data_IF_399543068263
#
_entry.id   IF_399543068263
#
_cell.length_a   1.000
_cell.length_b   1.000
_cell.length_c   1.000
_cell.angle_alpha   90.00
_cell.angle_beta   90.00
_cell.angle_gamma   90.00
#
_symmetry.space_group_name_H-M   'P 1'
#
loop_
_entity.id
_entity.type
_entity.pdbx_description
1 polymer ?
#
# COMPACT_ATOMS: atom_id res chain seq x y z
N UNK A 1 -9.43 17.25 -24.06
CA UNK A 1 -8.71 15.98 -23.21
C UNK A 1 -7.55 16.29 -23.21
N UNK A 2 -6.51 16.36 -22.17
CA UNK A 2 -5.59 16.39 -22.34
C UNK A 2 -5.09 15.44 -21.22
N UNK A 3 -4.36 14.18 -21.86
CA UNK A 3 -4.10 13.08 -21.09
C UNK A 3 -2.21 13.27 -20.91
N UNK A 4 -1.82 13.20 -19.55
CA UNK A 4 -0.31 13.08 -19.31
C UNK A 4 -0.19 11.26 -18.85
N UNK A 5 0.49 10.58 -19.87
CA UNK A 5 0.32 9.34 -19.37
C UNK A 5 2.09 9.18 -18.45
N UNK A 6 0.94 8.50 -16.89
CA UNK A 6 2.11 7.91 -16.56
C UNK A 6 2.32 6.64 -16.22
N UNK A 7 3.98 5.97 -16.40
CA UNK A 7 3.80 5.01 -16.54
C UNK A 7 4.11 4.30 -14.84
N UNK A 8 2.61 4.11 -14.16
CA UNK A 8 2.77 3.42 -12.91
C UNK A 8 3.15 1.22 -13.31
N UNK A 9 4.41 1.38 -12.91
CA UNK A 9 4.99 0.12 -12.60
C UNK A 9 4.15 -0.81 -11.47
N UNK A 10 2.76 -1.77 -11.93
CA UNK A 10 1.93 -2.20 -11.32
C UNK A 10 3.17 -3.58 -10.50
N UNK A 11 3.40 -3.27 -9.54
CA UNK A 11 3.98 -5.02 -8.86
C UNK A 11 2.49 -5.38 -8.46
N UNK A 12 2.09 -6.75 -9.24
CA UNK A 12 1.11 -7.60 -9.07
C UNK A 12 1.38 -7.89 -7.49
N UNK A 13 0.75 -8.08 -6.67
CA UNK A 13 0.62 -8.62 -4.83
C UNK A 13 2.02 -9.84 -4.35
N UNK A 14 2.90 -9.17 -4.79
CA UNK A 14 4.11 -10.31 -4.27
C UNK A 14 3.77 -11.27 -2.85
N UNK A 15 4.11 -12.50 -3.04
CA UNK A 15 4.05 -12.68 -1.42
C UNK A 15 5.07 -12.03 -0.56
N UNK A 16 4.19 -11.32 0.38
CA UNK A 16 5.29 -10.15 0.89
C UNK A 16 4.82 -9.49 2.30
N UNK A 17 3.24 -9.34 2.49
CA UNK A 17 2.78 -8.41 3.45
C UNK A 17 1.86 -8.61 4.16
N UNK A 18 2.10 -9.80 4.48
CA UNK A 18 0.88 -10.18 5.58
C UNK A 18 -0.76 -10.54 5.98
N UNK A 19 -1.26 -9.78 5.09
CA UNK A 19 -2.95 -9.71 4.88
C UNK A 19 -3.38 -11.20 5.15
N UNK A 20 -4.65 -11.18 5.46
CA UNK A 20 -4.93 -12.62 5.38
C UNK A 20 -6.08 -12.39 4.24
N UNK A 21 -6.76 -13.38 3.81
CA UNK A 21 -8.67 -13.57 3.45
C UNK A 21 -9.12 -12.62 3.73
N UNK A 22 -9.77 -11.71 2.84
CA UNK A 22 -10.70 -10.73 3.58
C UNK A 22 -10.48 -9.79 3.96
N UNK A 23 -9.06 -9.14 3.90
CA UNK A 23 -8.35 -8.01 4.67
C UNK A 23 -7.79 -7.32 3.55
N UNK A 24 -8.16 -6.21 3.48
CA UNK A 24 -7.29 -4.91 2.45
C UNK A 24 -6.50 -3.85 3.54
N UNK A 25 -5.43 -2.98 2.10
CA UNK A 25 -4.65 -2.10 3.27
C UNK A 25 -5.03 -0.80 2.22
N UNK A 26 -5.13 0.21 2.57
CA UNK A 26 -5.90 1.39 1.72
C UNK A 26 -5.13 2.99 3.04
N UNK A 27 -4.50 3.21 1.41
CA UNK A 27 -4.47 5.10 2.11
C UNK A 27 -5.76 5.66 1.75
N UNK A 28 -6.64 6.59 3.37
CA UNK A 28 -8.10 6.46 3.10
C UNK A 28 -8.11 8.37 2.94
N UNK A 29 -7.19 8.71 3.35
CA UNK A 29 -6.74 10.45 3.24
C UNK A 29 -5.60 10.73 2.94
N UNK A 30 -4.91 11.34 2.40
CA UNK A 30 -3.51 11.77 2.12
C UNK A 30 -3.66 13.57 2.59
N UNK A 31 -2.40 13.90 3.23
CA UNK A 31 -2.03 14.69 4.06
C UNK A 31 -1.71 15.61 2.85
N UNK A 32 -1.63 17.10 3.40
CA UNK A 32 -1.38 18.45 2.68
C UNK A 32 -1.66 18.24 1.11
N UNK A 33 -2.56 17.66 0.68
CA UNK A 33 -3.46 17.88 -0.96
C UNK A 33 -4.56 18.38 -0.58
N UNK A 34 -4.88 19.23 -1.94
CA UNK A 34 -6.48 19.96 -1.83
C UNK A 34 -7.03 18.93 -2.27
N UNK A 35 -8.28 18.81 -1.49
CA UNK A 35 -9.33 17.86 -2.39
C UNK A 35 -10.35 18.56 -3.14
N UNK A 36 -11.38 17.84 -3.44
CA UNK A 36 -12.39 18.48 -4.19
C UNK A 36 -13.38 19.21 -4.15
N UNK A 37 -13.40 19.48 -2.26
CA UNK A 37 -14.25 20.38 -2.05
C UNK A 37 -13.25 21.61 -1.09
N UNK A 38 -11.91 21.69 -1.33
CA UNK A 38 -10.75 22.44 -0.96
C UNK A 38 -10.52 22.48 0.40
N UNK A 39 -10.59 21.22 0.68
CA UNK A 39 -9.77 20.62 2.40
C UNK A 39 -8.82 20.66 2.54
N UNK A 40 -8.30 20.63 3.42
CA UNK A 40 -6.03 19.92 3.18
C UNK A 40 -6.81 19.43 4.58
N UNK A 41 -6.24 18.74 4.61
CA UNK A 41 -5.99 17.08 6.22
C UNK A 41 -4.91 18.02 6.69
N UNK A 42 -4.40 18.18 7.80
CA UNK A 42 -2.60 18.38 8.24
C UNK A 42 -2.64 17.11 9.23
N UNK A 43 -1.33 16.57 8.99
CA UNK A 43 -0.78 15.92 9.98
C UNK A 43 -1.16 15.70 11.11
N UNK A 44 -1.17 15.12 11.81
CA UNK A 44 -1.94 15.06 13.40
C UNK A 44 -3.07 15.43 13.34
N UNK A 45 -3.80 15.49 12.24
CA UNK A 45 -5.92 15.57 12.32
C UNK A 45 -6.24 14.37 12.83
N UNK A 46 -6.02 13.08 12.78
CA UNK A 46 -6.49 11.90 13.35
C UNK A 46 -6.33 11.45 14.87
N UNK A 47 -4.73 12.17 15.24
CA UNK A 47 -3.92 11.25 16.54
C UNK A 47 -4.86 11.16 17.74
N UNK A 48 -5.97 12.44 17.62
CA UNK A 48 -6.94 12.19 19.20
C UNK A 48 -7.98 11.22 18.70
N UNK A 49 -8.69 11.12 17.78
CA UNK A 49 -9.81 10.20 17.13
C UNK A 49 -9.41 8.85 17.61
N UNK A 50 -7.99 8.38 16.98
CA UNK A 50 -7.28 7.19 17.07
C UNK A 50 -7.63 6.86 17.85
N UNK A 51 -6.75 7.55 19.12
CA UNK A 51 -6.56 7.39 20.55
C UNK A 51 -7.77 7.15 21.30
N UNK A 52 -9.45 7.51 20.80
CA UNK A 52 -10.68 7.79 21.45
C UNK A 52 -10.71 5.99 20.77
N UNK A 53 -11.10 5.68 19.88
CA UNK A 53 -11.28 4.68 19.12
C UNK A 53 -10.65 3.48 20.06
N UNK A 54 -9.37 3.73 19.70
CA UNK A 54 -8.41 2.82 20.96
C UNK A 54 -9.08 2.31 22.17
N UNK A 55 -9.06 3.53 22.87
CA UNK A 55 -9.61 3.68 24.20
C UNK A 55 -11.36 3.21 24.60
N UNK A 56 -11.56 2.85 23.68
CA UNK A 56 -13.38 2.96 23.24
C UNK A 56 -13.23 1.23 23.17
N UNK A 57 -12.20 0.59 22.70
CA UNK A 57 -12.14 -0.93 22.40
C UNK A 57 -12.98 -1.04 21.56
N UNK A 58 -14.00 -0.62 20.87
CA UNK A 58 -14.91 -0.61 19.42
C UNK A 58 -13.95 -0.76 18.48
N UNK A 59 -14.38 -0.93 17.06
CA UNK A 59 -13.76 -1.07 16.11
C UNK A 59 -13.90 0.20 15.07
N UNK A 60 -13.40 0.89 14.41
CA UNK A 60 -14.14 1.96 13.54
C UNK A 60 -14.82 0.92 12.63
N UNK A 61 -16.04 1.61 11.73
CA UNK A 61 -16.62 0.51 11.02
C UNK A 61 -16.01 0.70 9.85
N UNK A 62 -15.90 -0.05 8.79
CA UNK A 62 -15.85 -0.25 7.27
C UNK A 62 -16.83 -0.29 6.56
N UNK A 63 -17.40 0.97 6.45
CA UNK A 63 -18.52 1.51 5.40
C UNK A 63 -18.57 1.42 3.71
N UNK A 64 -19.47 0.79 2.80
CA UNK A 64 -19.58 1.07 1.45
C UNK A 64 -20.01 1.88 1.38
N UNK A 65 -19.12 3.40 0.61
CA UNK A 65 -19.56 4.60 0.02
C UNK A 65 -20.60 5.50 0.90
N UNK A 66 -20.26 5.48 2.23
CA UNK A 66 -20.69 6.56 2.91
C UNK A 66 -22.41 5.90 3.09
N UNK A 67 -22.45 4.76 2.59
CA UNK A 67 -23.73 4.09 2.86
C UNK A 67 -24.44 3.88 4.18
N UNK A 68 -24.12 4.53 5.21
CA UNK A 68 -24.38 4.23 6.81
C UNK A 68 -25.61 3.91 7.17
N UNK A 69 -27.16 4.38 6.32
CA UNK A 69 -28.35 4.44 6.68
C UNK A 69 -28.36 2.73 6.12
N UNK A 70 -27.84 1.89 5.11
CA UNK A 70 -28.46 0.60 5.25
C UNK A 70 -27.14 -0.19 5.89
N UNK A 71 -27.81 -0.81 6.59
CA UNK A 71 -26.94 -1.99 7.63
C UNK A 71 -26.42 -3.04 6.71
N UNK A 72 -26.85 -3.24 5.71
CA UNK A 72 -25.95 -4.01 4.62
C UNK A 72 -24.48 -3.59 4.05
N UNK A 73 -24.71 -2.13 4.30
CA UNK A 73 -23.21 -1.82 3.66
C UNK A 73 -22.74 -1.01 5.00
N UNK A 74 -22.51 -1.75 6.28
CA UNK A 74 -21.33 -2.47 6.89
C UNK A 74 -20.88 -3.60 6.82
N UNK A 75 -19.99 -3.65 5.78
CA UNK A 75 -19.01 -4.47 5.31
C UNK A 75 -17.86 -5.00 5.70
N UNK A 76 -17.73 -4.80 7.05
CA UNK A 76 -16.38 -5.36 7.37
C UNK A 76 -16.48 -4.09 8.78
N UNK A 77 -15.30 -4.47 9.59
CA UNK A 77 -13.89 -3.21 10.84
C UNK A 77 -12.81 -3.11 9.87
N UNK A 78 -12.46 -2.10 10.77
CA UNK A 78 -11.03 -1.48 10.79
C UNK A 78 -10.35 -2.44 11.88
N UNK A 79 -9.08 -3.14 11.47
CA UNK A 79 -8.17 -3.91 12.20
C UNK A 79 -7.13 -3.09 12.37
N UNK A 80 -6.82 -1.85 12.12
CA UNK A 80 -5.66 -1.10 12.44
C UNK A 80 -5.82 0.45 11.21
N UNK A 81 -5.43 1.53 12.47
CA UNK A 81 -5.70 2.81 11.38
C UNK A 81 -4.47 3.38 12.21
N UNK A 82 -3.87 4.17 11.06
CA UNK A 82 -2.34 4.86 11.50
C UNK A 82 -2.61 6.09 11.04
N UNK A 83 -1.89 7.22 11.28
CA UNK A 83 -1.49 7.82 10.73
C UNK A 83 0.29 7.51 10.21
N UNK A 84 0.67 7.86 8.78
CA UNK A 84 1.86 7.60 8.20
C UNK A 84 2.29 8.64 7.24
N UNK A 85 3.52 9.26 6.76
CA UNK A 85 4.04 10.16 6.35
C UNK A 85 3.03 10.50 5.19
N UNK A 86 2.28 9.75 4.46
CA UNK A 86 1.71 10.34 3.16
C UNK A 86 -0.28 10.51 4.01
N UNK A 87 -0.21 9.97 5.00
CA UNK A 87 -1.97 10.19 5.68
C UNK A 87 -2.42 9.14 6.33
N UNK A 88 -3.52 8.99 6.24
CA UNK A 88 -4.17 7.93 6.96
C UNK A 88 -4.17 6.42 6.39
N UNK A 89 -3.34 5.52 6.85
CA UNK A 89 -3.63 4.15 6.29
C UNK A 89 -4.66 3.30 7.10
N UNK A 90 -5.26 2.55 6.26
CA UNK A 90 -6.12 1.35 7.30
C UNK A 90 -5.80 0.15 7.03
N UNK A 91 -6.00 -0.60 7.74
CA UNK A 91 -5.89 -2.50 7.57
C UNK A 91 -7.59 -2.74 8.16
N UNK A 92 -8.48 -3.18 7.17
CA UNK A 92 -9.87 -3.43 6.96
C UNK A 92 -9.94 -5.24 6.96
N UNK A 93 -10.68 -5.74 7.83
CA UNK A 93 -11.24 -7.04 7.18
C UNK A 93 -12.94 -6.93 6.76
N UNK A 94 -12.92 -7.24 5.77
CA UNK A 94 -14.08 -7.57 5.00
C UNK A 94 -15.31 -8.33 5.68
N UNK A 95 -16.45 -8.39 5.82
CA UNK A 95 -17.14 -9.53 6.29
C UNK A 95 -17.48 -10.91 4.81
N UNK A 96 -16.53 -11.11 4.56
CA UNK A 96 -16.74 -12.18 3.39
C UNK A 96 -16.66 -13.50 3.42
N UNK A 97 -16.30 -14.05 4.54
CA UNK A 97 -16.15 -15.37 4.79
C UNK A 97 -17.86 -15.96 5.14
N UNK A 98 -17.98 -16.81 4.86
CA UNK A 98 -19.31 -17.74 4.78
C UNK A 98 -20.46 -17.88 3.90
N UNK A 99 -21.38 -18.76 3.58
CA UNK A 99 -22.31 -18.33 2.75
C UNK A 99 -23.35 -17.36 2.94
N UNK A 100 -23.25 -16.66 3.97
CA UNK A 100 -24.02 -16.37 4.52
C UNK A 100 -24.29 -15.17 3.77
N UNK A 101 -26.18 -15.00 3.03
CA UNK A 101 -26.65 -14.07 2.08
C UNK A 101 -26.77 -12.71 2.80
N UNK A 102 -26.87 -12.41 3.94
CA UNK A 102 -26.85 -11.04 4.50
C UNK A 102 -25.24 -9.90 3.76
N UNK A 103 -24.42 -10.88 3.76
CA UNK A 103 -23.52 -10.72 3.28
C UNK A 103 -22.48 -10.32 1.92
N UNK A 104 -23.49 -10.91 0.72
CA UNK A 104 -23.20 -10.93 -0.60
C UNK A 104 -23.12 -9.48 -0.68
N UNK A 105 -23.31 -8.45 0.17
CA UNK A 105 -22.73 -7.05 -0.60
C UNK A 105 -21.09 -6.75 0.20
N UNK A 106 -20.29 -7.44 1.15
CA UNK A 106 -18.92 -7.34 1.56
C UNK A 106 -18.39 -8.05 0.75
N UNK A 107 -19.00 -9.28 0.32
CA UNK A 107 -18.15 -10.40 -0.82
C UNK A 107 -17.96 -9.21 -2.34
N UNK A 108 -18.99 -8.84 -2.42
CA UNK A 108 -19.32 -8.19 -3.88
C UNK A 108 -18.30 -6.68 -4.01
N UNK A 109 -18.46 -6.28 -2.91
CA UNK A 109 -17.18 -5.16 -2.51
C UNK A 109 -16.24 -5.51 -2.86
N UNK A 110 -15.36 -6.21 -1.89
CA UNK A 110 -14.35 -7.17 -1.70
C UNK A 110 -13.56 -7.31 -3.40
N UNK A 111 -14.58 -8.39 -4.45
CA UNK A 111 -14.56 -8.41 -5.88
C UNK A 111 -14.00 -7.31 -6.31
N UNK A 112 -14.64 -6.13 -6.13
CA UNK A 112 -14.06 -5.01 -6.91
C UNK A 112 -12.69 -4.39 -6.79
N UNK A 113 -12.49 -4.25 -5.39
CA UNK A 113 -11.51 -3.95 -4.29
C UNK A 113 -10.33 -4.91 -5.32
N UNK A 114 -10.32 -6.04 -5.20
CA UNK A 114 -9.65 -7.14 -5.86
C UNK A 114 -9.22 -7.17 -7.32
N UNK A 115 -10.80 -6.54 -7.89
CA UNK A 115 -10.84 -6.70 -9.71
C UNK A 115 -9.60 -5.01 -9.62
N UNK A 116 -9.50 -3.86 -8.74
CA UNK A 116 -9.24 -2.52 -9.15
C UNK A 116 -10.45 -2.03 -9.57
N UNK A 117 -11.36 -2.21 -9.78
CA UNK A 117 -12.73 -1.29 -10.25
C UNK A 117 -12.99 -0.38 -9.03
N UNK A 118 -12.59 -1.00 -7.86
CA UNK A 118 -12.80 0.58 -6.94
C UNK A 118 -11.47 0.36 -6.44
N UNK A 119 -10.99 1.36 -5.89
CA UNK A 119 -9.23 2.03 -6.10
C UNK A 119 -9.63 2.61 -5.10
N UNK A 120 -10.50 3.86 -4.28
CA UNK A 120 -10.58 5.12 -4.02
C UNK A 120 -10.97 4.96 -2.37
N UNK A 121 -10.92 5.55 -1.00
CA UNK A 121 -12.27 5.49 0.04
C UNK A 121 -11.62 6.54 0.51
N UNK A 122 -12.46 7.20 1.72
CA UNK A 122 -13.03 7.95 1.93
C UNK A 122 -13.06 7.77 3.28
N UNK A 123 -13.84 8.79 4.30
CA UNK A 123 -14.20 8.60 6.13
C UNK A 123 -14.71 9.82 6.33
N UNK A 124 -15.99 9.37 6.72
CA UNK A 124 -16.80 10.51 7.29
C UNK A 124 -16.10 10.89 8.73
N UNK A 125 -16.78 12.17 9.01
CA UNK A 125 -15.91 12.61 9.97
C UNK A 125 -16.33 14.32 10.88
N UNK A 126 -16.29 14.52 12.14
CA UNK A 126 -16.83 15.15 12.72
C UNK A 126 -15.67 16.87 12.74
N UNK A 127 -15.76 17.83 12.32
CA UNK A 127 -14.60 18.82 12.51
C UNK A 127 -14.59 19.34 14.13
N UNK A 128 -13.78 18.93 13.99
CA UNK A 128 -13.00 19.52 15.88
C UNK A 128 -12.66 21.27 15.72
N UNK A 129 -11.33 20.92 14.70
CA UNK A 129 -10.71 22.55 14.79
C UNK A 129 -10.16 22.29 13.31
N UNK A 130 -10.70 23.51 12.88
CA UNK A 130 -10.46 24.16 10.85
C UNK A 130 -10.21 25.24 10.90
N UNK A 131 -9.05 25.63 9.97
CA UNK A 131 -8.91 27.11 9.68
C UNK A 131 -8.84 27.78 8.16
N UNK A 132 -9.59 28.24 7.71
CA UNK A 132 -9.54 29.37 6.70
C UNK A 132 -7.97 29.80 6.32
N UNK A 133 -7.75 28.91 5.49
CA UNK A 133 -5.85 29.86 5.31
C UNK A 133 -5.65 29.98 4.04
N UNK A 134 -5.49 31.01 3.42
CA UNK A 134 -4.47 31.70 2.24
C UNK A 134 -2.86 31.35 1.82
N UNK A 135 -3.21 30.34 0.95
CA UNK A 135 -1.46 29.69 0.26
C UNK A 135 -1.50 30.76 -1.32
N UNK A 136 -0.46 30.70 -1.39
CA UNK A 136 0.40 31.03 -2.73
C UNK A 136 0.61 30.19 -3.99
N UNK A 137 -0.03 30.38 -4.48
CA UNK A 137 -0.11 29.88 -6.09
C UNK A 137 1.25 29.87 -7.13
N UNK A 138 1.59 28.40 -7.64
CA UNK A 138 2.97 28.72 -8.94
C UNK A 138 2.87 29.76 -9.25
N UNK A 139 1.57 29.99 -9.71
CA UNK A 139 1.90 31.41 -10.37
C UNK A 139 1.70 32.62 -9.94
N UNK A 140 2.26 32.74 -8.46
CA UNK A 140 2.17 34.14 -8.12
C UNK A 140 1.00 34.53 -7.16
N UNK A 141 -0.29 33.52 -7.45
CA UNK A 141 -1.37 34.39 -7.04
C UNK A 141 -1.68 33.69 -5.59
N UNK A 142 -3.00 34.00 -5.03
CA UNK A 142 -3.29 33.61 -3.75
C UNK A 142 -4.74 32.70 -4.00
N UNK A 143 -4.89 31.53 -3.12
CA UNK A 143 -6.36 31.10 -3.42
C UNK A 143 -6.48 30.45 -1.55
N UNK A 144 -7.25 30.14 -1.23
CA UNK A 144 -7.81 29.90 -0.01
C UNK A 144 -8.27 28.48 0.41
N UNK A 145 -7.13 27.92 1.07
CA UNK A 145 -7.94 26.18 1.77
C UNK A 145 -8.93 26.61 2.87
N UNK A 146 -9.45 25.45 3.27
CA UNK A 146 -10.05 24.65 4.76
C UNK A 146 -8.91 23.81 5.35
N UNK A 147 -8.09 24.51 6.19
CA UNK A 147 -7.29 23.41 7.19
C UNK A 147 -7.75 22.39 7.95
N UNK A 148 -7.95 21.17 7.69
CA UNK A 148 -8.77 20.30 8.63
C UNK A 148 -7.19 19.84 9.60
N UNK A 149 -7.43 20.27 10.91
CA UNK A 149 -6.94 20.13 11.50
C UNK A 149 -6.29 19.21 13.36
N UNK A 150 -8.00 19.02 13.20
CA UNK A 150 -8.38 17.94 14.10
C UNK A 150 -9.89 17.53 13.84
N UNK A 151 -9.68 16.12 13.53
CA UNK A 151 -11.06 15.40 13.28
C UNK A 151 -11.36 14.49 14.12
N UNK A 152 -12.90 14.10 13.88
CA UNK A 152 -13.00 12.96 14.85
C UNK A 152 -13.61 11.75 13.83
N UNK A 153 -13.49 11.10 13.54
CA UNK A 153 -13.30 9.67 12.79
C UNK A 153 -14.92 8.95 12.93
N UNK A 154 -16.06 8.80 12.27
CA UNK A 154 -17.23 8.51 12.31
C UNK A 154 -16.90 6.99 11.62
N UNK A 155 -16.65 6.73 10.43
CA UNK A 155 -16.48 5.57 9.75
C UNK A 155 -15.19 5.91 8.87
N UNK A 156 -14.69 4.86 7.91
CA UNK A 156 -13.76 4.90 6.61
C UNK A 156 -14.51 3.90 5.65
N UNK A 157 -13.94 3.63 4.48
CA UNK A 157 -14.20 2.97 3.35
C UNK A 157 -14.19 2.99 2.41
N UNK A 158 -14.08 1.98 1.29
CA UNK A 158 -14.23 2.10 0.00
C UNK A 158 -15.31 2.87 -0.54
N UNK A 159 -14.85 3.54 -1.47
CA UNK A 159 -16.16 4.54 -2.66
C UNK A 159 -15.14 4.30 -4.06
N UNK A 160 -16.34 4.46 -4.95
CA UNK A 160 -15.81 4.68 -6.26
C UNK A 160 -15.04 5.96 -6.77
N UNK A 161 -14.94 6.97 -6.14
CA UNK A 161 -14.87 8.51 -6.38
C UNK A 161 -14.97 9.39 -5.01
N UNK A 162 -13.76 8.94 -4.32
CA UNK A 162 -13.51 9.92 -2.84
C UNK A 162 -13.05 11.30 -3.18
N UNK A 163 -13.24 12.28 -2.04
CA UNK A 163 -13.23 13.94 -2.06
C UNK A 163 -11.46 13.71 -2.95
N UNK A 164 -10.71 12.91 -1.67
CA UNK A 164 -9.67 13.21 -2.01
C UNK A 164 -9.70 11.94 -2.99
N UNK A 165 -8.97 12.45 -4.05
CA UNK A 165 -8.59 11.90 -5.13
C UNK A 165 -7.35 10.78 -5.47
N UNK A 166 -6.85 11.11 -4.30
CA UNK A 166 -4.65 10.92 -4.04
C UNK A 166 -5.46 9.52 -2.73
N UNK A 167 -6.44 9.35 -2.46
CA UNK A 167 -6.69 7.91 -2.02
C UNK A 167 -6.62 6.80 -2.67
N UNK A 168 -5.67 5.43 -2.23
CA UNK A 168 -5.26 4.51 -2.99
C UNK A 168 -5.84 2.77 -2.02
N UNK A 169 -5.95 2.11 -2.86
CA UNK A 169 -6.09 1.06 -2.37
C UNK A 169 -4.73 0.38 -3.00
N UNK A 170 -3.63 0.38 -1.57
CA UNK A 170 -2.67 -0.47 -1.50
C UNK A 170 -2.79 -1.84 -1.67
N UNK A 171 -3.27 -2.76 -0.70
CA UNK A 171 -3.49 -4.31 -0.94
C UNK A 171 -4.76 -4.45 -0.94
N UNK A 172 -5.28 -5.92 -1.59
CA UNK A 172 -5.80 -6.93 -1.46
C UNK A 172 -5.94 -7.84 -1.95
N UNK A 173 -5.47 -8.73 -1.19
CA UNK A 173 -5.57 -10.50 -0.68
C UNK A 173 -6.19 -11.36 -1.24
N UNK A 174 -6.16 -12.48 -1.70
CA UNK A 174 -7.29 -13.21 -1.42
C UNK A 174 -6.15 -14.79 -1.78
N UNK A 175 -7.27 -16.21 -1.35
CA UNK A 175 -6.94 -17.05 -1.47
C UNK A 175 -7.82 -17.69 -2.76
N UNK A 176 -8.77 -17.02 -3.12
CA UNK A 176 -10.00 -17.97 -4.05
C UNK A 176 -10.36 -17.25 -5.27
N UNK A 177 -10.14 -16.13 -5.67
CA UNK A 177 -9.88 -15.61 -7.04
C UNK A 177 -9.12 -16.10 -7.93
N UNK A 178 -8.37 -16.91 -8.24
CA UNK A 178 -7.33 -17.44 -8.54
C UNK A 178 -7.84 -18.83 -8.90
N UNK A 179 -8.29 -19.20 -7.52
CA UNK A 179 -9.13 -20.77 -7.55
C UNK A 179 -10.10 -20.41 -8.13
N UNK A 180 -11.10 -19.80 -7.91
CA UNK A 180 -12.21 -19.39 -8.64
C UNK A 180 -12.23 -19.12 -10.63
N UNK A 181 -11.34 -18.23 -10.37
CA UNK A 181 -10.78 -18.40 -12.25
C UNK A 181 -10.30 -19.42 -12.94
N UNK A 182 -9.29 -19.97 -12.23
CA UNK A 182 -9.34 -21.38 -12.50
C UNK A 182 -10.42 -22.33 -12.85
N UNK A 183 -11.07 -22.42 -11.43
CA UNK A 183 -12.44 -23.13 -11.57
C UNK A 183 -13.73 -21.92 -12.86
N UNK A 184 -13.08 -21.27 -13.50
CA UNK A 184 -13.55 -20.78 -14.63
C UNK A 184 -13.49 -21.06 -16.26
N UNK A 185 -12.60 -21.83 -16.32
CA UNK A 185 -11.59 -22.71 -17.18
C UNK A 185 -11.74 -21.78 -18.73
N UNK A 186 -10.24 -21.21 -19.25
CA UNK A 186 -9.66 -20.85 -20.14
C UNK A 186 -8.59 -19.71 -19.39
N UNK A 187 -7.11 -20.12 -19.36
CA UNK A 187 -6.23 -19.66 -19.85
C UNK A 187 -4.52 -20.81 -19.62
N UNK A 188 -4.65 -21.55 -18.67
CA UNK A 188 -3.72 -22.72 -18.09
C UNK A 188 -4.58 -24.18 -18.17
N UNK A 189 -4.09 -25.21 -19.16
CA UNK A 189 -4.09 -26.31 -18.83
C UNK A 189 -3.22 -27.06 -17.47
N UNK A 190 -4.42 -28.14 -16.82
CA UNK A 190 -2.98 -28.73 -15.37
C UNK A 190 -1.85 -28.90 -15.76
N UNK A 191 -1.40 -29.08 -16.89
CA UNK A 191 -0.28 -29.33 -17.20
C UNK A 191 0.76 -28.28 -17.75
N UNK A 192 0.32 -27.34 -18.08
CA UNK A 192 0.93 -25.91 -17.90
C UNK A 192 1.52 -25.39 -16.62
N UNK A 193 0.16 -25.29 -16.17
CA UNK A 193 0.35 -24.78 -14.59
C UNK A 193 1.44 -25.51 -13.95
N UNK A 194 1.51 -27.10 -14.02
CA UNK A 194 2.79 -27.81 -13.23
C UNK A 194 3.98 -27.53 -13.82
N UNK A 195 4.07 -27.52 -15.36
CA UNK A 195 5.47 -26.98 -16.18
C UNK A 195 5.92 -25.62 -15.65
N UNK A 196 5.19 -24.43 -15.17
CA UNK A 196 5.27 -23.55 -15.11
C UNK A 196 5.79 -23.65 -13.29
N UNK A 197 5.03 -24.13 -12.57
CA UNK A 197 5.70 -24.18 -11.39
C UNK A 197 6.91 -24.61 -11.03
N UNK A 198 7.16 -25.57 -11.49
CA UNK A 198 8.92 -26.80 -11.84
C UNK A 198 9.66 -25.97 -12.25
N UNK A 199 9.00 -25.20 -13.45
CA UNK A 199 10.61 -24.22 -13.65
C UNK A 199 10.42 -22.81 -13.09
N UNK A 200 9.77 -22.30 -12.58
CA UNK A 200 9.83 -21.55 -11.40
C UNK A 200 10.90 -21.92 -9.66
N UNK A 201 10.17 -22.95 -9.68
CA UNK A 201 10.99 -23.97 -8.53
C UNK A 201 12.50 -23.98 -8.80
N UNK A 202 12.77 -24.85 -10.47
CA UNK A 202 14.09 -24.50 -10.50
C UNK A 202 15.22 -23.42 -10.74
N UNK A 203 14.38 -21.99 -11.10
CA UNK A 203 15.21 -21.23 -10.84
C UNK A 203 15.12 -20.75 -9.65
N UNK A 204 14.47 -20.63 -9.03
CA UNK A 204 14.35 -20.54 -7.48
C UNK A 204 15.83 -21.63 -6.69
N UNK A 205 16.11 -22.31 -7.26
CA UNK A 205 17.28 -23.47 -7.03
C UNK A 205 18.33 -22.80 -6.93
N UNK A 206 18.27 -22.38 -8.62
CA UNK A 206 19.63 -21.95 -9.15
C UNK A 206 20.09 -20.28 -8.24
N UNK A 207 18.85 -19.66 -8.06
CA UNK A 207 19.21 -18.64 -7.41
C UNK A 207 19.91 -18.81 -5.91
N UNK A 208 19.11 -19.40 -5.65
CA UNK A 208 19.43 -20.14 -4.10
C UNK A 208 21.13 -20.34 -4.13
N UNK A 209 21.63 -21.40 -5.02
CA UNK A 209 22.75 -21.63 -4.73
C UNK A 209 23.67 -20.99 -5.26
N UNK A 210 23.49 -19.83 -5.86
CA UNK A 210 24.08 -18.96 -6.38
C UNK A 210 24.51 -17.69 -5.38
N UNK A 211 23.82 -17.75 -4.51
CA UNK A 211 23.51 -16.66 -3.04
C UNK A 211 24.69 -16.91 -2.24
N UNK A 212 24.29 -19.13 -2.16
CA UNK A 212 25.47 -19.62 -1.24
C UNK A 212 26.89 -19.33 -1.60
N UNK A 213 27.40 -19.70 -3.06
CA UNK A 213 28.61 -19.31 -3.32
C UNK A 213 29.37 -17.84 -3.37
N UNK A 214 28.31 -17.03 -3.17
CA UNK A 214 28.77 -15.58 -2.46
C UNK A 214 29.21 -15.42 -1.39
N UNK A 215 28.76 -16.75 -0.55
CA UNK A 215 29.07 -16.63 0.96
C UNK A 215 30.08 -17.56 1.05
N UNK A 216 30.58 -18.35 0.70
CA UNK A 216 31.15 -19.05 0.99
C UNK A 216 32.71 -18.83 0.36
N UNK A 217 33.44 -17.94 -0.54
CA UNK A 217 34.23 -17.46 -0.97
C UNK A 217 35.13 -16.47 0.24
N UNK A 218 34.43 -16.32 1.35
CA UNK A 218 34.19 -15.34 2.41
C UNK A 218 35.70 -16.44 3.56
N UNK A 219 35.74 -17.66 3.53
CA UNK A 219 36.11 -18.29 4.27
C UNK A 219 37.37 -20.00 4.28
N UNK A 220 38.06 -19.58 3.70
CA UNK A 220 39.85 -20.46 3.51
C UNK A 220 40.58 -19.67 3.14
N UNK A 221 41.98 -19.51 4.21
CA UNK A 221 42.32 -19.40 5.08
C UNK A 221 44.10 -19.74 4.82
N UNK A 222 44.29 -18.76 5.21
CA UNK A 222 46.45 -18.83 5.66
C UNK A 222 46.43 -18.69 6.84
N UNK A 223 46.87 -20.19 7.26
CA UNK A 223 48.12 -19.99 8.69
C UNK A 223 49.80 -20.05 8.28
N UNK A 224 50.58 -19.02 9.28
CA UNK A 224 51.42 -19.05 9.08
C UNK A 224 52.42 -19.53 8.39
N UNK A 225 54.00 -19.14 8.16
CA UNK A 225 55.11 -19.09 8.77
C UNK A 225 56.34 -17.94 8.06
N UNK A 226 56.22 -17.25 8.82
CA UNK A 226 57.76 -16.67 8.82
C UNK A 226 58.60 -15.34 7.49
N UNK A 227 59.00 -14.30 8.24
CA UNK A 227 60.35 -14.23 8.16
C UNK A 227 59.93 -12.21 7.42
N UNK A 228 60.09 -11.04 8.59
CA UNK A 228 60.74 -10.10 8.52
C UNK A 228 60.35 -8.82 7.65
N UNK A 229 60.55 -7.84 8.50
CA UNK A 229 60.68 -6.43 7.65
C UNK A 229 59.24 -5.65 7.32
N UNK A 230 59.42 -4.57 8.32
CA UNK A 230 58.91 -3.18 8.44
C UNK A 230 58.05 -2.39 7.14
N UNK A 231 57.23 -1.58 7.42
CA UNK A 231 56.80 -0.61 8.26
C UNK A 231 55.46 0.04 7.75
N UNK A 232 55.03 0.44 8.91
CA UNK A 232 53.62 1.23 9.30
C UNK A 232 52.64 1.79 7.82
N UNK A 233 51.26 1.84 8.42
CA UNK A 233 50.13 2.29 8.56
C UNK A 233 49.89 3.73 7.48
N UNK A 234 48.81 3.70 7.13
CA UNK A 234 47.64 3.77 7.32
C UNK A 234 46.15 4.65 6.32
N UNK A 235 44.73 3.94 6.62
CA UNK A 235 44.19 4.70 6.26
C UNK A 235 43.41 4.58 4.94
N UNK A 236 42.49 4.11 4.24
CA UNK A 236 40.73 4.69 4.64
C UNK A 236 40.30 6.05 3.75
N UNK A 237 39.72 5.00 2.80
CA UNK A 237 38.77 6.52 1.55
C UNK A 237 37.99 5.61 0.72
N UNK A 238 36.77 5.54 1.21
CA UNK A 238 35.74 5.29 0.07
C UNK A 238 35.00 6.32 -0.97
N UNK A 239 35.48 6.09 -2.28
CA UNK A 239 35.11 6.54 -2.71
C UNK A 239 34.10 6.36 -4.12
N UNK A 240 32.79 7.28 -3.79
CA UNK A 240 31.54 7.13 -4.59
C UNK A 240 31.86 7.20 -5.50
N UNK A 241 31.70 6.34 -6.60
CA UNK A 241 31.77 6.16 -8.49
C UNK A 241 30.23 7.40 -8.95
N UNK A 242 30.59 8.14 -9.56
CA UNK A 242 29.94 8.93 -10.17
C UNK A 242 30.11 8.55 -11.58
N UNK A 243 28.97 7.41 -12.33
CA UNK A 243 29.22 7.22 -13.72
C UNK A 243 28.55 8.26 -14.91
N UNK A 244 29.49 9.14 -15.58
CA UNK A 244 29.37 10.26 -17.18
C UNK A 244 29.03 8.89 -17.74
N UNK A 245 28.30 9.12 -18.50
CA UNK A 245 27.55 8.43 -19.88
C UNK A 245 28.34 9.62 -21.25
N UNK A 246 29.44 8.94 -21.86
CA UNK A 246 29.85 9.64 -23.16
C UNK A 246 29.42 8.69 -23.85
N UNK A 247 28.83 8.75 -25.24
CA UNK A 247 28.74 8.07 -26.28
C UNK A 247 29.03 9.04 -27.65
N UNK A 248 30.09 9.18 -28.05
CA UNK A 248 30.10 9.57 -30.04
C UNK A 248 30.25 8.23 -30.41
N UNK A 249 29.33 8.31 -31.60
CA UNK A 249 29.58 9.25 -32.55
C UNK A 249 29.82 8.35 -33.97
N UNK A 250 28.59 8.49 -34.95
CA UNK A 250 29.01 7.98 -36.31
C UNK A 250 27.30 8.89 -36.92
#
# INVERSE_FOLDING_TARGET
MKTKDFQVAVKAAGEGDGLKAGQVRMLVSVFGNVDSYGDVVMPGAFAKSLAEWEAKGDPIPFIWSHQWGDPFSHIGAVDSAAEVEAGLEVVATLDVEGDDPENAKARKVYQLLKGRRVTQASFAYDTLDAEMVEREAEDGGKYYVYELRELAILEVGPTLLGANRDTELLEAKSREVLAAAAKAGRVLSSKNYAALQDAHNAIGDVLSSAEEEKSDRSRVGVEKAGGAGESETTGGGSAQARARLTLIGQ
#
